data_IF_855042209761
#
_entry.id   IF_855042209761
#
_cell.length_a   1.000
_cell.length_b   1.000
_cell.length_c   1.000
_cell.angle_alpha   90.00
_cell.angle_beta   90.00
_cell.angle_gamma   90.00
#
_symmetry.space_group_name_H-M   'P 1'
#
loop_
_entity.id
_entity.type
_entity.pdbx_description
1 polymer ?
#
# COMPACT_ATOMS: atom_id res chain seq x y z
N UNK A 1 -0.68 -14.56 1.76
CA UNK A 1 -2.14 -14.34 1.77
C UNK A 1 -2.06 -13.97 3.78
N UNK A 2 -2.60 -12.97 3.39
CA UNK A 2 -2.73 -11.98 4.95
C UNK A 2 -4.75 -11.99 4.85
N UNK A 3 -5.27 -11.70 6.51
CA UNK A 3 -6.23 -11.23 6.45
C UNK A 3 -6.69 -9.55 6.67
N UNK A 4 -7.50 -8.90 6.31
CA UNK A 4 -8.08 -7.37 6.61
C UNK A 4 -8.67 -7.45 7.87
N UNK A 5 -7.77 -6.45 8.39
CA UNK A 5 -8.25 -5.75 9.40
C UNK A 5 -9.68 -5.02 9.78
N UNK A 6 -9.73 -4.90 11.03
CA UNK A 6 -11.40 -4.11 10.71
C UNK A 6 -11.05 -2.76 11.27
N UNK A 7 -11.71 -1.92 11.09
CA UNK A 7 -11.68 -0.16 10.67
C UNK A 7 -11.90 0.39 11.88
N UNK A 8 -11.26 0.92 12.69
CA UNK A 8 -11.62 1.97 13.54
C UNK A 8 -11.98 3.49 12.93
N UNK A 9 -13.13 3.68 13.77
CA UNK A 9 -13.45 4.62 13.60
C UNK A 9 -13.42 6.18 14.81
N UNK A 10 -12.69 6.92 14.79
CA UNK A 10 -12.67 8.03 15.77
C UNK A 10 -13.72 8.95 15.78
N UNK A 11 -14.49 9.37 16.94
CA UNK A 11 -15.06 10.19 17.28
C UNK A 11 -14.99 11.66 17.03
N UNK A 12 -14.64 12.65 15.86
CA UNK A 12 -14.35 13.95 16.32
C UNK A 12 -12.69 13.51 15.20
N UNK A 13 -11.52 14.38 15.66
CA UNK A 13 -10.49 14.13 15.48
C UNK A 13 -9.47 13.47 15.59
N UNK A 14 -8.85 12.69 14.97
CA UNK A 14 -7.77 11.40 15.91
C UNK A 14 -6.89 11.56 16.79
N UNK A 15 -6.83 12.86 16.71
CA UNK A 15 -5.68 13.10 17.87
C UNK A 15 -6.73 13.76 19.36
N UNK A 16 -7.63 13.67 19.22
CA UNK A 16 -8.90 14.36 20.11
C UNK A 16 -9.85 13.75 20.98
N UNK A 17 -9.74 12.68 20.48
CA UNK A 17 -10.74 11.24 20.25
C UNK A 17 -10.85 10.98 21.28
N UNK A 18 -11.59 10.88 22.39
CA UNK A 18 -11.58 10.15 23.90
C UNK A 18 -11.87 8.47 23.75
N UNK A 19 -12.49 7.82 22.53
CA UNK A 19 -12.59 6.49 22.50
C UNK A 19 -12.64 5.93 20.70
N UNK A 20 -12.99 4.71 20.42
CA UNK A 20 -13.08 4.56 18.88
C UNK A 20 -13.57 3.51 18.67
N UNK A 21 -14.61 3.54 17.85
CA UNK A 21 -15.97 2.33 17.23
C UNK A 21 -14.89 1.52 16.50
N UNK A 22 -15.47 0.58 16.37
CA UNK A 22 -14.76 -0.30 15.65
C UNK A 22 -15.78 -1.29 14.81
N UNK A 23 -15.47 -1.24 13.66
CA UNK A 23 -16.08 -1.96 12.31
C UNK A 23 -15.59 -3.15 11.95
N UNK A 24 -16.17 -3.86 12.07
CA UNK A 24 -15.63 -5.56 12.30
C UNK A 24 -15.77 -5.81 10.25
N UNK A 25 -17.09 -5.10 9.53
CA UNK A 25 -17.30 -5.75 8.27
C UNK A 25 -16.26 -6.18 7.73
N UNK A 26 -14.94 -5.72 7.50
CA UNK A 26 -13.97 -6.16 6.36
C UNK A 26 -13.26 -6.99 7.05
N UNK A 27 -13.12 -7.73 8.45
CA UNK A 27 -12.00 -8.24 8.85
C UNK A 27 -12.77 -9.80 7.96
N UNK A 28 -11.26 -9.91 7.72
CA UNK A 28 -11.30 -11.48 7.49
C UNK A 28 -11.48 -11.72 5.93
N UNK A 29 -11.36 -10.91 5.69
CA UNK A 29 -11.31 -10.58 3.90
C UNK A 29 -9.38 -10.91 3.47
N UNK A 30 -9.96 -11.73 2.21
CA UNK A 30 -8.36 -12.50 1.59
C UNK A 30 -7.63 -11.01 1.05
N UNK A 31 -6.49 -10.86 1.18
CA UNK A 31 -5.69 -10.16 1.28
C UNK A 31 -4.16 -11.01 0.82
N UNK A 32 -3.98 -10.06 -0.35
CA UNK A 32 -2.45 -10.47 -1.12
C UNK A 32 -1.63 -9.42 -1.20
N UNK A 33 -0.51 -9.25 -0.31
CA UNK A 33 0.67 -8.63 -0.04
C UNK A 33 1.66 -8.54 -1.05
N UNK A 34 2.09 -7.66 -2.12
CA UNK A 34 3.41 -8.34 -3.15
C UNK A 34 4.64 -7.22 -2.76
N UNK A 35 5.51 -7.70 -1.88
CA UNK A 35 6.72 -6.98 -1.90
C UNK A 35 7.35 -7.18 -2.88
N UNK A 36 8.06 -6.10 -3.29
CA UNK A 36 8.88 -5.85 -4.54
C UNK A 36 10.88 -5.61 -4.10
N UNK A 37 11.34 -5.95 -4.35
CA UNK A 37 12.80 -5.62 -4.86
C UNK A 37 13.25 -4.08 -5.12
N UNK A 38 14.18 -3.74 -4.26
CA UNK A 38 14.71 -1.79 -4.84
C UNK A 38 14.84 -1.71 -5.64
N UNK A 39 14.21 -1.50 -7.00
CA UNK A 39 14.16 -1.81 -8.64
C UNK A 39 14.25 -0.77 -9.23
N UNK A 40 12.97 -0.33 -9.07
CA UNK A 40 12.82 1.29 -9.69
C UNK A 40 13.63 2.18 -9.26
N UNK A 41 13.90 3.11 -9.87
CA UNK A 41 15.08 4.47 -10.19
C UNK A 41 13.99 5.35 -10.23
N UNK A 42 12.68 5.31 -10.11
CA UNK A 42 12.14 6.71 -10.78
C UNK A 42 11.19 6.54 -10.20
N UNK A 43 10.32 7.58 -9.92
CA UNK A 43 8.36 7.81 -9.61
C UNK A 43 7.63 7.27 -10.43
N UNK A 44 8.26 7.52 -11.89
CA UNK A 44 7.68 7.21 -12.89
C UNK A 44 7.49 5.40 -13.52
N UNK A 45 8.64 4.85 -13.01
CA UNK A 45 9.04 3.27 -12.82
C UNK A 45 7.85 2.87 -12.20
N UNK A 46 7.58 3.29 -10.96
CA UNK A 46 7.23 2.99 -9.67
C UNK A 46 5.33 3.26 -9.92
N UNK A 47 5.18 4.38 -10.75
CA UNK A 47 3.61 4.53 -11.24
C UNK A 47 3.45 3.53 -12.82
N UNK A 48 4.09 3.25 -13.25
CA UNK A 48 4.25 2.39 -14.83
C UNK A 48 3.94 0.68 -14.06
N UNK A 49 4.63 0.56 -13.08
CA UNK A 49 4.52 -1.02 -12.75
C UNK A 49 2.99 -1.02 -11.96
N UNK A 50 2.80 -0.02 -10.85
CA UNK A 50 1.26 -0.07 -9.98
C UNK A 50 0.47 -0.16 -11.49
N UNK A 51 0.23 0.62 -12.30
CA UNK A 51 -1.16 0.54 -13.56
C UNK A 51 -0.87 -0.97 -14.12
N UNK A 52 0.28 -1.38 -14.33
CA UNK A 52 0.31 -2.77 -14.77
C UNK A 52 0.20 -3.80 -13.83
N UNK A 53 0.43 -4.10 -12.78
CA UNK A 53 -0.02 -4.85 -11.79
C UNK A 53 -1.61 -4.65 -11.41
N UNK A 54 -1.97 -3.11 -11.80
CA UNK A 54 -3.63 -3.09 -11.53
C UNK A 54 -4.30 -4.02 -12.72
N UNK A 55 -3.87 -3.46 -13.89
CA UNK A 55 -4.24 -4.23 -15.51
C UNK A 55 -4.40 -5.67 -15.21
N UNK A 56 -3.03 -5.91 -14.94
CA UNK A 56 -2.83 -7.68 -14.67
C UNK A 56 -4.17 -8.24 -13.65
N UNK A 57 -3.79 -8.03 -12.43
CA UNK A 57 -5.20 -8.12 -11.20
C UNK A 57 -6.85 -8.02 -12.14
N UNK A 58 -7.03 -6.87 -12.49
CA UNK A 58 -8.22 -6.56 -12.73
C UNK A 58 -8.43 -7.53 -14.39
N UNK A 59 -7.66 -7.86 -15.16
CA UNK A 59 -7.88 -8.99 -16.32
C UNK A 59 -8.10 -10.32 -16.03
N UNK A 60 -7.13 -10.87 -14.67
CA UNK A 60 -7.81 -11.80 -14.23
C UNK A 60 -8.52 -12.18 -13.48
N UNK A 61 -9.83 -11.05 -12.97
CA UNK A 61 -10.98 -11.12 -12.33
C UNK A 61 -10.39 -11.37 -10.28
N UNK A 62 -9.69 -10.72 -10.24
CA UNK A 62 -8.90 -11.84 -8.81
C UNK A 62 -8.93 -10.07 -7.66
N UNK A 63 -9.18 -9.19 -8.12
CA UNK A 63 -9.56 -7.88 -7.41
C UNK A 63 -9.66 -6.56 -8.70
N UNK A 64 -10.37 -5.62 -8.42
CA UNK A 64 -10.91 -4.86 -8.86
C UNK A 64 -10.20 -3.50 -9.04
N UNK A 65 -8.79 -3.74 -8.12
CA UNK A 65 -7.67 -2.71 -8.42
C UNK A 65 -8.32 -1.28 -7.87
N UNK A 66 -9.22 -1.15 -7.53
CA UNK A 66 -9.84 0.18 -7.33
C UNK A 66 -8.64 1.02 -5.53
N UNK A 67 -7.82 2.50 -5.84
CA UNK A 67 -7.45 2.33 -4.74
C UNK A 67 -8.04 3.52 -4.12
N UNK A 68 -9.13 4.38 -4.62
CA UNK A 68 -9.80 4.97 -3.77
C UNK A 68 -10.76 4.39 -2.95
N UNK A 69 -11.43 2.78 -3.05
CA UNK A 69 -11.89 1.99 -2.41
C UNK A 69 -10.86 1.32 -1.49
N UNK A 70 -10.03 1.61 -1.16
CA UNK A 70 -8.75 0.61 -0.88
C UNK A 70 -8.99 -0.68 -1.12
N UNK A 71 -9.62 -1.39 -2.10
CA UNK A 71 -9.27 -2.92 -2.65
C UNK A 71 -7.39 -2.83 -3.26
N UNK A 72 -7.01 -1.30 -3.50
CA UNK A 72 -5.62 -1.76 -3.68
C UNK A 72 -4.87 -0.54 -3.14
N UNK A 73 -4.05 -1.48 -2.14
CA UNK A 73 -3.06 -0.19 -1.60
C UNK A 73 -1.49 -0.44 -1.82
N UNK A 74 -0.68 0.91 -1.69
CA UNK A 74 0.68 0.36 -1.83
C UNK A 74 1.49 1.61 -0.54
N UNK A 75 2.26 1.16 0.11
CA UNK A 75 3.42 1.75 0.54
C UNK A 75 4.56 1.80 -0.13
N UNK A 76 5.44 2.81 -0.23
CA UNK A 76 6.29 3.24 -0.98
C UNK A 76 7.87 3.39 0.20
N UNK A 77 8.82 2.06 -0.06
CA UNK A 77 9.81 2.23 0.16
C UNK A 77 10.91 2.96 -0.30
N UNK A 78 11.74 4.30 -0.25
CA UNK A 78 12.50 5.23 -0.74
C UNK A 78 13.70 5.29 -0.15
N UNK A 79 14.95 5.67 -0.73
CA UNK A 79 15.84 6.09 -0.29
C UNK A 79 17.04 6.37 -1.21
N UNK A 80 17.79 7.27 -1.20
CA UNK A 80 18.69 8.52 -1.80
C UNK A 80 20.35 8.00 -1.42
N UNK A 81 21.02 7.89 -3.07
CA UNK A 81 22.41 7.22 -2.90
C UNK A 81 23.24 8.36 -3.47
N UNK A 82 24.64 8.57 -3.38
CA UNK A 82 25.30 9.18 -4.78
C UNK A 82 25.61 8.18 -5.80
N UNK A 83 25.79 8.69 -6.88
CA UNK A 83 25.82 8.21 -8.05
C UNK A 83 27.13 7.37 -8.03
N UNK A 84 26.45 6.02 -8.68
CA UNK A 84 27.33 4.90 -8.70
C UNK A 84 27.69 4.00 -7.24
N UNK A 85 26.99 4.91 -5.94
CA UNK A 85 27.12 3.51 -4.55
C UNK A 85 26.45 2.78 -5.26
N UNK A 86 26.64 1.26 -4.16
CA UNK A 86 26.11 -0.19 -4.95
C UNK A 86 25.52 -0.18 -3.65
N UNK A 87 25.28 0.42 -2.16
CA UNK A 87 24.69 0.40 -0.84
C UNK A 87 23.44 1.32 -1.09
N UNK A 88 22.58 0.91 -0.68
CA UNK A 88 21.05 1.47 -0.36
C UNK A 88 21.39 2.78 1.06
N UNK A 89 20.89 3.91 0.02
CA UNK A 89 20.69 4.86 1.96
C UNK A 89 19.69 4.85 2.86
N UNK A 90 19.94 5.41 3.55
CA UNK A 90 18.58 5.56 4.76
C UNK A 90 17.22 5.37 3.95
N UNK A 91 16.44 4.80 4.90
CA UNK A 91 14.85 4.03 4.20
C UNK A 91 13.93 4.83 4.60
N UNK A 92 13.53 5.99 4.21
CA UNK A 92 12.00 6.36 4.00
C UNK A 92 11.16 5.93 3.38
N UNK A 93 9.87 5.12 4.61
CA UNK A 93 8.50 5.08 4.11
C UNK A 93 7.61 5.78 3.61
N UNK A 94 6.63 5.97 3.03
CA UNK A 94 5.70 6.59 2.67
C UNK A 94 4.81 5.50 2.78
N UNK A 95 3.36 5.92 3.44
CA UNK A 95 2.55 5.10 4.04
C UNK A 95 0.79 6.00 3.40
#
# INVERSE_FOLDING_TARGET
>A
IEEDAGKLVHEGDIASSSYSLVDYNRCGIPLAEIVTEPDFRSPEEARIFLVKLRSIVQHLGVCDGNMEEGSMRCDANVSVRPAKSKSLGTKAEVK
#
